data_IF_999518791872
#
_entry.id   IF_999518791872
#
_cell.length_a   1.000
_cell.length_b   1.000
_cell.length_c   1.000
_cell.angle_alpha   90.00
_cell.angle_beta   90.00
_cell.angle_gamma   90.00
#
_symmetry.space_group_name_H-M   'P 1'
#
loop_
_entity.id
_entity.type
_entity.pdbx_description
1 polymer ?
#
# COMPACT_ATOMS: atom_id res chain seq x y z
N UNK A 1 -24.65 -10.20 9.06
CA UNK A 1 -23.87 -11.64 9.74
C UNK A 1 -23.35 -12.58 9.08
N UNK A 2 -23.62 -12.31 7.50
CA UNK A 2 -22.88 -13.54 6.46
C UNK A 2 -21.16 -12.88 6.36
N UNK A 3 -21.43 -11.13 6.49
CA UNK A 3 -20.26 -10.72 6.14
C UNK A 3 -19.14 -10.57 7.14
N UNK A 4 -19.39 -11.11 8.42
CA UNK A 4 -19.16 -10.98 9.34
C UNK A 4 -18.13 -12.63 9.53
N UNK A 5 -18.87 -13.24 9.37
CA UNK A 5 -18.65 -14.78 9.18
C UNK A 5 -17.70 -15.09 7.92
N UNK A 6 -17.64 -14.61 6.89
CA UNK A 6 -16.99 -14.42 5.81
C UNK A 6 -15.07 -14.16 6.29
N UNK A 7 -15.49 -13.39 6.72
CA UNK A 7 -14.07 -11.87 6.99
C UNK A 7 -13.61 -13.12 8.32
N UNK A 8 -13.98 -13.86 9.19
CA UNK A 8 -13.31 -14.61 10.18
C UNK A 8 -13.11 -15.76 9.68
N UNK A 9 -13.62 -16.33 8.59
CA UNK A 9 -12.74 -17.64 8.05
C UNK A 9 -11.86 -17.02 6.98
N UNK A 10 -11.77 -16.12 6.27
CA UNK A 10 -11.03 -15.57 5.65
C UNK A 10 -9.45 -15.37 6.49
N UNK A 11 -9.80 -14.91 7.69
CA UNK A 11 -8.60 -14.44 8.83
C UNK A 11 -8.45 -16.39 9.47
N UNK A 12 -9.14 -16.87 9.91
CA UNK A 12 -8.43 -18.28 10.25
C UNK A 12 -7.78 -19.06 9.07
N UNK A 13 -8.08 -18.71 7.77
CA UNK A 13 -7.09 -19.91 6.75
C UNK A 13 -6.18 -19.14 6.62
N UNK A 14 -5.65 -17.50 6.98
CA UNK A 14 -4.78 -17.08 6.66
C UNK A 14 -3.33 -17.22 7.98
N UNK A 15 -4.10 -17.21 8.97
CA UNK A 15 -3.23 -17.51 10.25
C UNK A 15 -3.19 -19.42 10.25
N UNK A 16 -3.98 -19.71 9.72
CA UNK A 16 -3.80 -21.59 9.09
C UNK A 16 -2.59 -21.22 8.81
N UNK A 17 -3.08 -20.96 7.05
CA UNK A 17 -1.57 -20.62 5.95
C UNK A 17 -0.39 -20.42 6.38
N UNK A 18 0.02 -19.23 7.71
CA UNK A 18 1.65 -18.79 8.12
C UNK A 18 1.86 -19.84 9.27
N UNK A 19 0.82 -20.47 9.94
CA UNK A 19 1.36 -21.34 10.79
C UNK A 19 2.05 -22.60 10.00
N UNK A 20 0.96 -23.12 9.05
CA UNK A 20 1.80 -24.02 8.11
C UNK A 20 2.88 -24.02 7.36
N UNK A 21 3.17 -22.75 6.84
CA UNK A 21 4.63 -22.48 6.18
C UNK A 21 5.38 -22.13 6.67
N UNK A 22 5.85 -22.09 8.11
CA UNK A 22 7.00 -21.39 8.72
C UNK A 22 8.03 -23.09 9.08
N UNK A 23 9.33 -21.97 8.26
CA UNK A 23 10.32 -23.16 8.20
C UNK A 23 10.12 -24.24 6.60
N UNK A 24 9.46 -24.15 6.39
CA UNK A 24 9.04 -24.74 5.15
C UNK A 24 9.38 -23.73 3.73
N UNK A 25 9.96 -24.51 2.47
CA UNK A 25 10.27 -23.63 1.19
C UNK A 25 8.92 -23.39 0.66
N UNK A 26 8.99 -22.22 -0.26
CA UNK A 26 8.21 -21.46 -0.47
C UNK A 26 7.74 -22.61 -2.34
N UNK A 27 6.55 -22.06 -2.21
CA UNK A 27 6.30 -23.16 -3.78
C UNK A 27 5.76 -22.05 -4.57
N UNK A 28 6.17 -20.68 -4.45
CA UNK A 28 6.02 -19.84 -5.61
C UNK A 28 6.83 -19.81 -6.45
N UNK A 29 5.72 -19.57 -7.94
CA UNK A 29 6.53 -19.17 -9.23
C UNK A 29 6.19 -17.92 -9.35
N UNK A 30 7.42 -17.27 -10.28
CA UNK A 30 7.52 -16.26 -10.73
C UNK A 30 7.80 -15.96 -12.34
N UNK A 31 7.15 -15.78 -13.18
CA UNK A 31 7.50 -14.95 -14.75
C UNK A 31 8.58 -14.12 -14.52
N UNK A 32 8.99 -13.77 -15.85
CA UNK A 32 10.64 -13.03 -16.22
C UNK A 32 9.64 -11.53 -15.85
N UNK A 33 8.02 -11.13 -16.21
CA UNK A 33 7.95 -9.72 -15.43
C UNK A 33 7.85 -9.47 -13.73
N UNK A 34 7.44 -10.77 -13.52
CA UNK A 34 7.86 -10.62 -11.93
C UNK A 34 9.05 -10.23 -11.25
N UNK A 35 10.38 -10.72 -11.75
CA UNK A 35 11.92 -11.15 -11.75
C UNK A 35 12.15 -9.30 -11.70
N UNK A 36 11.44 -8.96 -12.94
CA UNK A 36 11.77 -7.79 -13.16
C UNK A 36 11.84 -6.85 -12.40
N UNK A 37 10.60 -6.58 -11.86
CA UNK A 37 9.40 -5.86 -10.77
C UNK A 37 10.41 -5.67 -9.74
N UNK A 38 10.72 -7.03 -9.03
CA UNK A 38 11.72 -7.29 -7.91
C UNK A 38 12.72 -7.00 -7.96
N UNK A 39 13.40 -7.15 -9.37
CA UNK A 39 14.82 -6.91 -9.45
C UNK A 39 15.22 -5.29 -9.34
N UNK A 40 13.93 -4.36 -9.16
CA UNK A 40 14.49 -2.73 -9.55
C UNK A 40 14.97 -2.45 -8.62
N UNK A 41 14.40 -3.12 -7.00
CA UNK A 41 14.97 -2.14 -5.59
C UNK A 41 16.88 -2.37 -5.89
N UNK A 42 16.66 -3.84 -6.02
CA UNK A 42 18.80 -4.13 -5.93
C UNK A 42 19.54 -3.35 -7.52
N UNK A 43 18.69 -3.17 -8.30
CA UNK A 43 19.30 -2.03 -9.55
C UNK A 43 19.62 -1.14 -8.80
N UNK A 44 18.73 -0.29 -7.55
CA UNK A 44 18.82 1.42 -7.67
C UNK A 44 20.04 1.06 -6.29
N UNK A 45 20.31 -0.27 -5.62
CA UNK A 45 21.02 0.15 -4.44
C UNK A 45 22.32 -0.93 -5.12
N UNK A 46 22.37 -1.36 -6.02
CA UNK A 46 23.96 -2.16 -6.81
C UNK A 46 25.11 -1.60 -6.04
N UNK A 47 25.97 -2.19 -5.16
CA UNK A 47 27.44 -2.18 -5.13
C UNK A 47 28.26 -3.14 -5.54
N UNK A 48 29.92 -2.42 -5.28
CA UNK A 48 30.31 -3.14 -6.06
C UNK A 48 30.96 -4.89 -5.38
N UNK A 49 30.00 -5.05 -4.21
CA UNK A 49 30.17 -6.26 -4.01
C UNK A 49 29.17 -7.24 -4.30
N UNK A 50 28.20 -6.72 -5.40
CA UNK A 50 27.29 -7.55 -6.30
C UNK A 50 27.21 -8.88 -6.60
N UNK A 51 26.53 -9.76 -6.92
CA UNK A 51 26.61 -10.57 -7.59
C UNK A 51 25.90 -10.18 -8.81
N UNK A 52 27.22 -10.65 -9.77
CA UNK A 52 26.30 -10.19 -11.60
C UNK A 52 25.69 -11.04 -11.92
N UNK A 53 24.84 -10.55 -12.80
CA UNK A 53 23.75 -11.55 -13.51
C UNK A 53 24.02 -13.25 -13.93
N UNK A 54 25.60 -13.10 -14.09
CA UNK A 54 26.16 -14.06 -15.24
C UNK A 54 26.11 -15.46 -13.77
N UNK A 55 27.33 -14.69 -12.43
CA UNK A 55 27.61 -15.31 -11.80
C UNK A 55 26.29 -15.87 -10.83
N UNK A 56 24.86 -15.06 -11.28
CA UNK A 56 23.22 -15.29 -10.56
C UNK A 56 23.17 -16.64 -11.14
N UNK A 57 23.15 -16.48 -12.35
CA UNK A 57 22.62 -17.90 -13.46
C UNK A 57 23.01 -19.19 -13.12
N UNK A 58 24.67 -18.86 -12.97
CA UNK A 58 25.76 -20.15 -12.42
C UNK A 58 25.41 -20.73 -11.27
N UNK A 59 24.90 -19.95 -10.59
CA UNK A 59 24.76 -20.76 -9.25
C UNK A 59 23.26 -20.94 -8.83
N UNK A 60 22.44 -20.75 -10.35
CA UNK A 60 20.83 -21.11 -10.07
C UNK A 60 19.77 -20.40 -9.05
N UNK A 61 20.08 -19.08 -8.84
CA UNK A 61 19.64 -18.58 -7.41
C UNK A 61 18.67 -18.06 -8.09
N UNK A 62 18.05 -18.05 -8.94
CA UNK A 62 16.59 -17.99 -9.06
C UNK A 62 15.76 -18.93 -8.36
N UNK A 63 16.18 -20.28 -8.62
CA UNK A 63 15.68 -21.50 -7.47
C UNK A 63 15.56 -21.29 -6.27
N UNK A 64 16.93 -20.74 -5.79
CA UNK A 64 17.28 -20.27 -4.02
C UNK A 64 16.50 -19.54 -4.09
N UNK A 65 15.64 -18.24 -4.28
CA UNK A 65 15.38 -17.34 -4.28
C UNK A 65 14.14 -17.24 -4.61
N UNK A 66 13.05 -18.33 -5.25
CA UNK A 66 11.57 -19.05 -5.25
C UNK A 66 11.70 -19.74 -4.08
N UNK A 67 12.96 -20.84 -3.75
CA UNK A 67 12.96 -21.34 -2.59
C UNK A 67 12.37 -20.68 -1.15
N UNK A 68 13.11 -19.70 -0.97
CA UNK A 68 13.54 -18.97 0.37
C UNK A 68 12.50 -18.13 0.20
N UNK A 69 11.53 -17.28 -0.88
CA UNK A 69 10.56 -16.55 -0.81
C UNK A 69 9.63 -16.67 -0.12
N UNK A 70 9.60 -17.08 1.38
CA UNK A 70 7.50 -16.70 2.07
C UNK A 70 7.67 -15.09 2.73
N UNK A 71 8.27 -14.30 1.94
CA UNK A 71 7.62 -12.94 2.49
C UNK A 71 6.38 -12.44 2.05
N UNK A 72 5.53 -11.70 2.73
CA UNK A 72 4.28 -11.42 2.92
C UNK A 72 3.53 -10.47 1.94
N UNK A 73 4.84 -9.44 1.72
CA UNK A 73 4.88 -8.24 1.01
C UNK A 73 5.58 -7.99 -0.25
N UNK A 74 5.23 -6.98 -1.07
CA UNK A 74 6.50 -6.26 -2.09
C UNK A 74 7.98 -6.05 -1.74
N UNK A 75 7.56 -5.44 -0.88
CA UNK A 75 9.29 -4.45 -0.28
C UNK A 75 9.80 -5.86 0.71
N UNK A 76 8.98 -7.06 1.45
CA UNK A 76 9.98 -7.74 1.50
C UNK A 76 10.48 -9.12 0.70
N UNK A 77 9.72 -8.97 -0.44
CA UNK A 77 10.66 -10.00 -1.55
C UNK A 77 11.85 -8.98 -2.32
N UNK A 78 11.28 -7.72 -2.40
CA UNK A 78 12.19 -6.91 -3.24
C UNK A 78 13.76 -6.77 -2.19
N UNK A 79 13.86 -6.60 -1.12
CA UNK A 79 14.47 -6.76 0.44
C UNK A 79 15.15 -7.73 -0.06
N UNK A 80 14.87 -8.96 0.44
CA UNK A 80 15.05 -10.24 -0.03
C UNK A 80 15.80 -10.61 -0.91
N UNK A 81 15.57 -10.46 -2.44
CA UNK A 81 16.18 -10.86 -3.47
C UNK A 81 17.90 -9.69 -3.53
N UNK A 82 17.63 -8.67 -3.26
CA UNK A 82 18.75 -7.68 -2.84
C UNK A 82 19.60 -8.45 -1.97
N UNK A 83 19.40 -8.88 -0.60
CA UNK A 83 20.17 -9.39 0.42
C UNK A 83 20.87 -10.70 -0.24
N UNK A 84 20.14 -11.33 -1.18
CA UNK A 84 20.87 -12.03 -1.59
C UNK A 84 21.79 -11.99 -3.31
N UNK A 85 21.45 -10.91 -3.99
CA UNK A 85 22.61 -10.58 -4.57
C UNK A 85 23.86 -9.17 -4.12
N UNK A 86 23.20 -9.21 -2.76
CA UNK A 86 24.70 -8.54 -2.09
C UNK A 86 24.67 -9.25 -0.68
N UNK A 87 25.90 -9.87 -0.69
CA UNK A 87 25.85 -11.12 0.37
C UNK A 87 26.94 -9.93 1.19
N UNK A 88 26.69 -9.92 2.59
CA UNK A 88 26.94 -9.29 3.69
C UNK A 88 27.80 -10.27 3.95
N UNK A 89 29.49 -9.59 4.19
CA UNK A 89 30.39 -10.43 5.31
C UNK A 89 30.83 -10.09 6.44
N UNK A 90 29.95 -8.87 6.90
CA UNK A 90 29.76 -8.64 7.94
C UNK A 90 29.25 -9.75 8.73
N UNK A 91 30.67 -10.57 9.60
CA UNK A 91 30.43 -11.44 11.04
C UNK A 91 29.26 -11.09 11.96
N UNK A 92 29.43 -9.18 12.18
CA UNK A 92 28.56 -8.92 13.17
C UNK A 92 27.24 -8.41 13.08
N UNK A 93 27.30 -8.34 11.49
CA UNK A 93 25.01 -8.01 10.59
C UNK A 93 24.88 -9.98 10.91
N UNK A 94 25.61 -10.66 10.27
CA UNK A 94 24.96 -11.83 10.75
C UNK A 94 24.65 -12.28 11.17
N UNK A 95 25.41 -12.38 13.08
CA UNK A 95 25.24 -13.11 13.85
C UNK A 95 23.87 -11.82 14.67
N UNK A 96 24.21 -10.51 14.20
CA UNK A 96 22.62 -9.75 14.62
C UNK A 96 21.19 -10.63 14.02
N UNK A 97 21.52 -10.95 12.45
CA UNK A 97 20.58 -11.87 11.84
C UNK A 97 20.17 -12.74 12.18
N UNK A 98 20.91 -13.75 12.84
CA UNK A 98 20.73 -15.08 13.56
C UNK A 98 19.79 -14.83 14.43
N UNK A 99 20.34 -14.00 15.42
CA UNK A 99 20.06 -13.68 16.94
C UNK A 99 17.88 -13.33 16.44
N UNK A 100 18.06 -12.97 15.64
CA UNK A 100 17.22 -12.18 15.12
C UNK A 100 15.97 -13.51 14.63
N UNK A 101 16.41 -14.13 13.53
CA UNK A 101 15.49 -15.15 13.67
C UNK A 101 15.70 -16.13 14.62
N UNK A 102 16.52 -16.83 15.61
CA UNK A 102 16.07 -17.30 16.62
C UNK A 102 15.06 -16.46 17.73
N UNK A 103 15.20 -15.26 17.27
CA UNK A 103 14.23 -15.02 18.47
C UNK A 103 12.29 -15.01 17.92
N UNK A 104 12.61 -14.74 16.45
CA UNK A 104 11.10 -15.26 15.86
C UNK A 104 10.80 -16.57 16.25
N UNK A 105 11.93 -17.13 15.73
CA UNK A 105 11.62 -18.81 15.75
C UNK A 105 10.80 -19.17 17.09
N UNK A 106 11.58 -18.85 18.30
CA UNK A 106 10.86 -18.52 19.53
C UNK A 106 9.80 -18.19 20.43
N UNK A 107 9.69 -17.08 19.15
CA UNK A 107 8.30 -15.98 19.78
C UNK A 107 7.44 -16.14 18.84
N UNK A 108 6.41 -17.56 18.79
CA UNK A 108 5.70 -17.76 17.47
C UNK A 108 4.58 -16.72 17.60
N UNK A 109 4.07 -16.56 18.72
CA UNK A 109 3.10 -15.48 18.85
C UNK A 109 3.24 -14.04 18.30
N UNK A 110 4.27 -13.05 18.22
CA UNK A 110 4.60 -12.16 18.34
C UNK A 110 5.09 -12.26 16.57
N UNK A 111 5.66 -13.26 16.22
CA UNK A 111 6.25 -13.59 14.72
C UNK A 111 4.97 -13.69 14.16
N UNK A 112 3.30 -14.35 14.33
CA UNK A 112 2.35 -14.20 13.87
C UNK A 112 1.69 -13.18 13.65
N UNK A 113 2.00 -11.98 14.46
CA UNK A 113 1.52 -11.05 14.74
C UNK A 113 1.98 -10.13 13.66
N UNK A 114 2.85 -10.29 13.26
CA UNK A 114 4.20 -9.46 12.76
C UNK A 114 3.61 -9.90 10.87
N UNK A 115 3.51 -11.29 10.76
CA UNK A 115 3.09 -11.71 9.46
C UNK A 115 1.97 -11.41 9.22
N UNK A 116 0.96 -10.94 10.15
CA UNK A 116 -0.34 -10.58 9.64
C UNK A 116 0.06 -9.41 9.11
N UNK A 117 0.27 -8.27 9.88
CA UNK A 117 0.64 -7.07 9.78
C UNK A 117 0.71 -6.98 7.88
N UNK A 118 2.14 -7.82 7.70
CA UNK A 118 2.38 -7.79 5.94
C UNK A 118 1.83 -8.66 5.42
N UNK A 119 0.54 -9.55 5.74
CA UNK A 119 -0.05 -9.71 4.79
C UNK A 119 -1.31 -9.07 4.60
N UNK A 120 -1.21 -7.96 5.47
CA UNK A 120 -2.17 -6.94 5.69
C UNK A 120 -1.93 -5.88 4.32
N UNK A 121 -0.66 -5.44 4.54
CA UNK A 121 -0.06 -5.01 3.52
C UNK A 121 0.08 -5.63 2.35
N UNK A 122 0.50 -6.55 1.90
CA UNK A 122 0.55 -7.54 0.73
C UNK A 122 1.28 -7.42 0.20
N UNK A 123 0.76 -7.31 -1.18
CA UNK A 123 1.64 -7.30 -2.37
C UNK A 123 1.10 -6.88 -3.18
N UNK A 124 2.31 -5.90 -4.10
CA UNK A 124 1.57 -5.13 -5.57
C UNK A 124 2.10 -6.61 -6.59
N UNK A 125 1.53 -6.42 -7.74
CA UNK A 125 1.63 -7.19 -9.03
C UNK A 125 2.16 -6.09 -9.56
N UNK A 126 3.11 -6.68 -10.78
CA UNK A 126 3.54 -6.13 -11.74
C UNK A 126 4.45 -4.92 -11.98
N UNK A 127 4.66 -4.40 -10.59
CA UNK A 127 5.18 -2.94 -10.03
C UNK A 127 5.39 -3.10 -8.82
N UNK A 128 7.49 -2.89 -9.25
CA UNK A 128 8.10 -2.21 -7.67
C UNK A 128 7.56 -1.43 -6.87
N UNK A 129 7.82 -1.57 -5.35
CA UNK A 129 7.76 -0.38 -4.27
C UNK A 129 8.60 0.63 -4.54
N UNK A 130 10.06 0.71 -5.38
CA UNK A 130 10.84 1.41 -5.34
C UNK A 130 10.01 2.45 -6.67
N UNK A 131 9.61 1.97 -7.62
CA UNK A 131 9.13 2.58 -8.74
C UNK A 131 7.95 4.00 -8.19
N UNK A 132 7.21 2.79 -7.29
CA UNK A 132 5.80 3.70 -6.50
C UNK A 132 5.78 4.86 -5.82
N UNK A 133 7.65 4.80 -5.39
CA UNK A 133 8.17 6.09 -4.91
C UNK A 133 8.25 7.44 -5.97
N UNK A 134 8.80 6.71 -6.95
CA UNK A 134 8.92 7.62 -7.94
C UNK A 134 7.98 8.25 -8.99
N UNK A 135 7.25 7.39 -9.29
CA UNK A 135 5.48 7.70 -9.70
C UNK A 135 5.01 8.59 -8.75
N UNK A 136 4.87 8.69 -7.26
CA UNK A 136 4.31 9.58 -6.75
C UNK A 136 4.88 10.53 -6.35
N UNK A 137 6.32 10.85 -6.25
CA UNK A 137 6.55 12.35 -6.66
C UNK A 137 6.77 12.79 -7.51
N UNK A 138 7.11 11.68 -9.00
CA UNK A 138 6.93 12.47 -9.76
C UNK A 138 5.53 13.39 -10.70
N UNK A 139 4.23 13.13 -9.53
CA UNK A 139 2.72 13.76 -9.45
C UNK A 139 2.84 14.87 -9.37
N UNK A 140 2.20 15.82 -10.26
CA UNK A 140 2.29 17.43 -10.60
C UNK A 140 0.69 17.51 -9.50
N UNK A 141 0.84 18.49 -8.58
CA UNK A 141 0.00 18.84 -7.85
C UNK A 141 -0.96 19.49 -8.44
N UNK A 142 -1.82 18.92 -8.20
CA UNK A 142 -3.52 19.26 -9.16
C UNK A 142 -4.55 20.17 -8.42
N UNK A 143 -4.85 21.30 -8.75
CA UNK A 143 -6.33 22.23 -7.94
C UNK A 143 -7.42 21.18 -8.06
N UNK A 144 -7.71 21.08 -6.46
CA UNK A 144 -9.21 20.81 -6.05
C UNK A 144 -10.46 21.86 -6.63
N UNK A 145 -10.03 22.94 -7.14
CA UNK A 145 -11.29 24.22 -7.25
C UNK A 145 -12.40 23.36 -8.03
N UNK A 146 -12.24 22.56 -9.02
CA UNK A 146 -13.12 22.12 -10.17
C UNK A 146 -14.36 20.99 -9.16
N UNK A 147 -13.64 20.21 -7.94
CA UNK A 147 -14.36 19.31 -7.19
C UNK A 147 -15.29 19.72 -6.14
N UNK A 148 -14.14 21.56 -5.57
CA UNK A 148 -15.13 22.29 -4.72
C UNK A 148 -16.28 23.02 -6.07
N UNK A 149 -15.86 23.23 -6.73
CA UNK A 149 -17.03 24.07 -8.24
C UNK A 149 -18.05 23.36 -7.73
N UNK A 150 -17.93 21.43 -8.41
CA UNK A 150 -19.12 20.78 -8.87
C UNK A 150 -20.12 20.40 -7.19
N UNK A 151 -19.16 20.05 -5.91
CA UNK A 151 -20.55 20.62 -5.05
C UNK A 151 -21.03 21.48 -4.69
N UNK A 152 -20.45 22.66 -4.98
CA UNK A 152 -21.64 23.43 -5.12
C UNK A 152 -22.54 24.33 -5.78
N UNK A 153 -22.19 23.47 -6.74
CA UNK A 153 -23.33 23.66 -8.42
C UNK A 153 -24.84 22.76 -7.79
N UNK A 154 -24.20 21.21 -6.73
CA UNK A 154 -25.12 20.34 -6.76
C UNK A 154 -25.84 21.28 -5.38
N UNK A 155 -25.24 21.75 -4.15
CA UNK A 155 -25.42 22.29 -3.46
C UNK A 155 -26.73 24.01 -3.99
N UNK A 156 -26.51 24.46 -4.92
CA UNK A 156 -27.06 25.32 -4.83
C UNK A 156 -28.25 25.54 -6.00
N UNK A 157 -27.98 23.77 -6.67
CA UNK A 157 -29.49 23.51 -7.09
C UNK A 157 -30.45 23.21 -6.14
N UNK A 158 -29.94 22.39 -5.28
CA UNK A 158 -31.06 22.21 -3.95
C UNK A 158 -31.76 23.49 -3.84
N UNK A 159 -30.88 24.30 -3.27
CA UNK A 159 -31.29 25.51 -3.07
C UNK A 159 -32.40 26.31 -3.77
N UNK A 160 -32.01 26.08 -5.28
CA UNK A 160 -33.16 26.56 -6.21
C UNK A 160 -34.03 25.95 -5.91
N UNK A 161 -34.42 24.56 -5.95
CA UNK A 161 -35.37 23.78 -5.98
C UNK A 161 -36.33 24.13 -5.09
N UNK A 162 -35.55 24.70 -3.54
CA UNK A 162 -36.40 24.61 -2.46
C UNK A 162 -36.60 25.83 -2.51
N UNK A 163 -36.17 27.16 -2.79
CA UNK A 163 -36.63 28.61 -2.70
C UNK A 163 -37.19 29.32 -4.01
N UNK A 164 -36.83 28.75 -4.98
CA UNK A 164 -37.32 29.43 -6.65
C UNK A 164 -38.30 28.67 -7.67
N UNK A 165 -38.21 27.19 -8.03
CA UNK A 165 -39.39 26.86 -8.68
C UNK A 165 -38.61 25.26 -8.32
N UNK A 166 -39.78 24.35 -7.92
CA UNK A 166 -39.56 22.58 -7.69
C UNK A 166 -39.46 22.72 -9.18
N UNK A 167 -39.87 22.60 -10.22
CA UNK A 167 -40.08 22.14 -11.92
C UNK A 167 -38.62 22.50 -11.92
N UNK A 168 -38.36 23.63 -12.43
CA UNK A 168 -36.61 24.17 -13.18
C UNK A 168 -35.51 23.63 -12.21
N UNK A 169 -35.98 23.12 -10.88
CA UNK A 169 -34.81 23.01 -9.89
C UNK A 169 -34.52 22.03 -9.92
N UNK A 170 -35.44 20.83 -10.49
CA UNK A 170 -35.52 18.99 -10.36
C UNK A 170 -34.60 18.99 -11.46
N UNK A 171 -34.55 19.93 -13.08
CA UNK A 171 -33.76 19.95 -14.09
C UNK A 171 -32.01 20.33 -13.54
N UNK A 172 -32.34 21.42 -12.63
CA UNK A 172 -30.65 21.66 -12.30
C UNK A 172 -29.93 20.93 -11.96
N UNK A 173 -30.77 20.00 -10.81
CA UNK A 173 -30.18 19.13 -9.66
C UNK A 173 -29.82 17.69 -10.56
N UNK A 174 -30.51 17.44 -11.75
CA UNK A 174 -30.12 16.45 -12.61
C UNK A 174 -28.75 16.92 -13.20
N UNK A 175 -29.13 18.22 -14.09
CA UNK A 175 -28.05 18.52 -14.51
C UNK A 175 -26.38 18.73 -13.79
N UNK A 176 -26.38 18.89 -12.57
CA UNK A 176 -25.86 19.40 -11.44
C UNK A 176 -25.34 18.32 -11.40
N UNK A 177 -25.61 16.69 -11.37
CA UNK A 177 -25.59 15.44 -10.47
C UNK A 177 -24.75 14.73 -12.02
N UNK A 178 -24.92 14.95 -13.38
CA UNK A 178 -24.54 14.07 -14.21
C UNK A 178 -23.32 14.70 -14.43
N UNK A 179 -23.19 16.35 -14.19
CA UNK A 179 -21.41 17.08 -14.18
C UNK A 179 -20.46 16.55 -13.42
N UNK A 180 -20.98 16.41 -12.02
CA UNK A 180 -20.34 15.75 -10.76
C UNK A 180 -19.96 14.47 -11.78
N UNK A 181 -20.57 13.46 -11.59
CA UNK A 181 -20.41 12.30 -12.25
C UNK A 181 -19.68 12.05 -13.61
N UNK A 182 -19.54 12.78 -14.61
CA UNK A 182 -19.07 13.01 -15.57
C UNK A 182 -17.56 13.69 -15.09
N UNK A 183 -17.47 14.57 -14.11
CA UNK A 183 -16.52 15.03 -14.21
C UNK A 183 -15.52 14.11 -13.10
N UNK A 184 -16.07 13.38 -12.19
CA UNK A 184 -15.42 12.57 -10.92
C UNK A 184 -14.86 11.30 -12.47
N UNK A 185 -15.72 10.59 -12.84
CA UNK A 185 -15.42 9.80 -14.00
C UNK A 185 -14.08 10.11 -14.63
N UNK A 186 -14.02 11.41 -15.35
CA UNK A 186 -12.76 12.07 -16.15
C UNK A 186 -11.65 12.16 -15.38
N UNK A 187 -11.68 12.52 -14.31
CA UNK A 187 -10.56 12.80 -13.52
C UNK A 187 -9.75 10.94 -13.27
N UNK A 188 -10.89 10.37 -12.09
CA UNK A 188 -10.49 8.95 -11.82
C UNK A 188 -9.91 8.47 -12.85
N UNK A 189 -10.39 8.16 -14.02
CA UNK A 189 -9.51 7.70 -15.33
C UNK A 189 -8.59 8.04 -14.91
N UNK A 190 -8.03 9.53 -15.44
CA UNK A 190 -6.87 9.74 -15.54
C UNK A 190 -5.66 9.66 -13.84
N UNK A 191 -6.46 9.31 -12.93
CA UNK A 191 -5.33 9.33 -11.48
C UNK A 191 -5.67 7.18 -11.17
N UNK A 192 -6.26 6.86 -11.73
CA UNK A 192 -6.64 5.39 -10.82
C UNK A 192 -5.09 4.82 -10.93
N UNK A 193 -4.41 4.33 -11.95
CA UNK A 193 -2.94 3.86 -11.84
C UNK A 193 -2.66 4.46 -10.49
N UNK A 194 -2.16 5.69 -10.30
CA UNK A 194 -1.85 6.21 -9.21
C UNK A 194 -2.29 5.85 -7.79
N UNK A 195 -3.86 6.35 -7.88
CA UNK A 195 -4.66 5.28 -6.36
C UNK A 195 -3.95 4.45 -5.74
N UNK A 196 -3.46 3.03 -6.57
CA UNK A 196 -2.70 2.35 -6.33
C UNK A 196 -1.74 1.92 -5.81
N UNK A 197 -0.38 2.86 -6.36
CA UNK A 197 0.35 3.15 -5.67
C UNK A 197 0.76 4.20 -4.38
N UNK A 198 -0.27 5.11 -4.29
CA UNK A 198 -0.76 5.68 -2.92
C UNK A 198 -1.04 4.71 -2.11
N UNK A 199 -1.93 4.02 -2.64
CA UNK A 199 -2.28 3.41 -1.63
C UNK A 199 -1.87 2.11 -0.91
N UNK A 200 -0.72 1.67 -1.80
CA UNK A 200 0.53 0.75 -1.09
C UNK A 200 1.28 1.76 -0.25
N UNK A 201 1.68 2.69 -0.20
CA UNK A 201 3.06 3.48 0.18
C UNK A 201 2.09 3.45 1.88
N UNK A 202 0.85 4.06 1.95
CA UNK A 202 0.61 4.55 2.97
C UNK A 202 -0.20 3.06 3.64
N UNK A 203 -0.23 2.26 3.06
CA UNK A 203 -0.10 0.44 3.56
C UNK A 203 1.30 0.29 4.18
N UNK A 204 1.95 0.22 3.82
CA UNK A 204 3.69 0.29 4.02
C UNK A 204 4.11 1.40 5.53
N UNK A 205 3.39 2.89 5.33
CA UNK A 205 3.63 3.28 6.56
C UNK A 205 2.67 3.27 8.10
N UNK A 206 1.70 2.97 7.67
CA UNK A 206 0.17 2.08 8.33
C UNK A 206 1.09 1.03 9.09
N UNK A 207 1.51 -0.31 8.39
CA UNK A 207 2.47 -1.41 8.85
C UNK A 207 3.37 -1.22 9.82
N UNK A 208 3.81 0.01 9.30
CA UNK A 208 5.14 0.49 10.47
C UNK A 208 4.79 0.72 11.34
N UNK A 209 3.89 1.53 11.39
CA UNK A 209 3.24 2.21 13.04
C UNK A 209 2.37 1.14 13.16
N UNK A 210 1.86 -0.09 12.71
CA UNK A 210 1.23 -1.41 13.32
C UNK A 210 2.36 -2.34 14.05
N UNK A 211 3.27 -2.08 13.68
CA UNK A 211 4.55 -3.14 13.86
C UNK A 211 5.24 -2.54 15.11
N UNK A 212 4.88 -1.35 15.35
CA UNK A 212 5.76 -0.72 16.70
C UNK A 212 4.77 -0.45 17.74
N UNK A 213 3.21 -0.74 17.49
CA UNK A 213 2.55 -0.55 18.39
C UNK A 213 3.07 -2.23 19.39
N UNK A 214 3.27 -3.16 18.58
CA UNK A 214 2.88 -4.39 18.95
C UNK A 214 4.25 -4.46 20.02
N UNK A 215 5.33 -2.95 20.16
CA UNK A 215 6.15 -3.61 21.75
C UNK A 215 7.06 -4.78 21.55
N UNK A 216 7.66 -5.31 20.64
CA UNK A 216 8.54 -6.27 20.69
C UNK A 216 9.82 -6.31 20.67
N UNK A 217 10.30 -6.37 22.08
CA UNK A 217 11.11 -6.12 22.44
C UNK A 217 12.53 -6.38 21.85
N UNK A 218 12.89 -7.16 21.30
CA UNK A 218 13.69 -8.19 20.21
C UNK A 218 14.16 -7.59 19.02
N UNK A 219 13.01 -6.74 18.94
CA UNK A 219 13.29 -5.84 17.48
C UNK A 219 14.34 -4.78 17.74
N UNK A 220 14.30 -4.35 18.82
CA UNK A 220 15.39 -3.08 19.19
C UNK A 220 15.18 -1.66 18.42
N UNK A 221 16.81 -1.88 17.67
CA UNK A 221 16.89 -0.67 16.69
C UNK A 221 15.78 -0.60 15.76
N UNK A 222 15.28 -1.68 15.15
CA UNK A 222 14.00 -1.28 14.03
C UNK A 222 13.06 -1.10 14.62
N UNK A 223 12.81 -1.21 15.87
CA UNK A 223 11.25 -0.08 16.17
C UNK A 223 11.49 1.35 16.33
N UNK A 224 13.38 1.55 16.86
CA UNK A 224 13.00 3.51 16.97
C UNK A 224 13.33 3.48 15.35
N UNK A 225 13.60 2.58 14.48
CA UNK A 225 13.77 3.55 13.32
C UNK A 225 12.21 3.08 12.92
N UNK A 226 11.32 2.63 13.01
CA UNK A 226 10.38 2.42 12.43
C UNK A 226 9.57 3.98 13.03
N UNK A 227 9.28 3.70 14.25
CA UNK A 227 8.85 4.68 15.38
C UNK A 227 9.45 6.33 14.41
N UNK A 228 10.55 6.74 14.29
CA UNK A 228 11.37 8.02 13.72
C UNK A 228 10.65 8.39 12.55
N UNK A 229 10.76 6.78 11.43
CA UNK A 229 9.87 7.14 10.07
C UNK A 229 8.36 7.61 10.29
N UNK A 230 7.70 6.62 11.49
CA UNK A 230 5.83 6.78 11.53
C UNK A 230 5.72 8.51 11.88
N UNK A 231 6.38 8.53 12.89
CA UNK A 231 6.78 10.39 13.35
C UNK A 231 6.48 11.01 12.53
N UNK A 232 7.78 10.64 11.29
CA UNK A 232 8.42 12.30 10.30
C UNK A 232 7.24 12.17 9.61
N UNK A 233 6.30 11.26 8.98
CA UNK A 233 5.26 10.70 7.88
C UNK A 233 3.56 10.34 8.78
N UNK A 234 4.04 10.68 9.70
CA UNK A 234 2.47 10.74 11.31
C UNK A 234 1.36 11.56 9.98
N UNK A 235 1.38 13.02 8.78
CA UNK A 235 0.48 13.67 8.92
C UNK A 235 0.22 12.89 7.52
N UNK A 236 0.92 11.89 6.78
CA UNK A 236 0.14 11.56 5.83
C UNK A 236 -0.87 10.14 6.28
N UNK A 237 -0.30 9.49 6.91
CA UNK A 237 -1.22 8.28 7.43
C UNK A 237 -2.32 8.95 8.64
N UNK A 238 -2.29 10.20 8.85
CA UNK A 238 -3.80 10.70 9.93
C UNK A 238 -4.59 10.98 8.47
N UNK A 239 -4.22 12.01 7.17
CA UNK A 239 -4.87 11.92 5.96
C UNK A 239 -5.45 11.04 4.87
N UNK A 240 -4.95 9.95 5.26
CA UNK A 240 -5.07 8.82 4.37
C UNK A 240 -6.44 8.00 4.90
N UNK A 241 -6.80 8.20 5.69
CA UNK A 241 -7.70 6.82 6.38
C UNK A 241 -8.87 6.73 5.57
N UNK A 242 -9.26 7.72 4.36
CA UNK A 242 -10.64 7.43 3.67
C UNK A 242 -9.50 6.65 2.71
N UNK A 243 -8.68 6.00 1.84
CA UNK A 243 -8.14 5.50 1.18
C UNK A 243 -8.07 3.89 1.34
N UNK A 244 -8.08 4.25 2.71
CA UNK A 244 -8.55 2.31 2.78
C UNK A 244 -9.57 1.55 2.73
N UNK A 245 -10.65 2.13 2.23
CA UNK A 245 -11.75 1.44 2.14
C UNK A 245 -12.14 0.64 0.61
N UNK A 246 -10.49 0.41 0.63
CA UNK A 246 -10.98 -0.23 -0.95
C UNK A 246 -11.14 -2.01 -0.56
N UNK A 247 -11.68 -2.87 0.36
CA UNK A 247 -11.89 -4.19 0.61
C UNK A 247 -13.29 -4.37 0.10
N UNK A 248 -13.13 -4.82 -0.83
CA UNK A 248 -14.46 -4.84 -1.81
C UNK A 248 -15.50 -6.18 -0.89
N UNK A 249 -15.71 -5.86 -0.65
CA UNK A 249 -17.12 -6.51 0.15
C UNK A 249 -18.93 -6.57 -0.49
N UNK A 250 -19.02 -6.12 -1.55
CA UNK A 250 -20.35 -5.99 -2.05
C UNK A 250 -21.35 -5.55 -1.27
N UNK A 251 -20.71 -5.07 0.17
CA UNK A 251 -22.30 -4.56 0.98
C UNK A 251 -22.69 -3.10 0.75
N UNK A 252 -23.74 -3.25 0.87
CA UNK A 252 -24.95 -2.39 0.14
C UNK A 252 -24.13 -0.36 0.85
N UNK A 253 -24.13 -0.81 2.02
CA UNK A 253 -22.87 0.24 2.64
C UNK A 253 -22.00 0.57 1.47
N UNK A 254 -20.95 -0.33 1.23
CA UNK A 254 -20.21 0.16 0.01
C UNK A 254 -20.67 0.89 -1.32
N UNK A 255 -21.86 0.08 -1.86
CA UNK A 255 -22.34 1.08 -3.14
C UNK A 255 -22.97 2.38 -2.52
N UNK A 256 -23.57 2.73 -1.39
CA UNK A 256 -23.71 4.29 -0.90
C UNK A 256 -22.35 5.08 -1.19
N UNK A 257 -21.48 4.25 -0.30
CA UNK A 257 -20.52 5.09 0.35
C UNK A 257 -20.01 5.59 -1.60
N UNK A 258 -19.82 4.94 -2.81
CA UNK A 258 -19.44 4.90 -3.70
C UNK A 258 -20.06 6.07 -4.26
N UNK A 259 -21.30 5.87 -4.47
CA UNK A 259 -22.26 6.94 -4.79
C UNK A 259 -21.96 8.66 -4.24
N UNK A 260 -21.42 8.50 -2.90
CA UNK A 260 -21.42 9.77 -1.94
C UNK A 260 -19.85 10.39 -2.74
N UNK A 261 -19.19 8.98 -2.86
CA UNK A 261 -18.05 9.87 -3.08
C UNK A 261 -18.05 10.37 -4.57
N UNK A 262 -19.45 9.65 -5.59
CA UNK A 262 -18.94 10.17 -7.26
C UNK A 262 -19.27 11.41 -6.78
N UNK A 263 -20.47 11.88 -6.05
CA UNK A 263 -20.90 13.25 -5.49
C UNK A 263 -20.15 14.07 -5.26
N UNK A 264 -19.25 13.71 -4.15
CA UNK A 264 -18.34 14.91 -3.35
C UNK A 264 -17.24 14.35 -3.70
N UNK A 265 -16.70 13.81 -4.62
CA UNK A 265 -14.77 14.08 -4.93
C UNK A 265 -14.59 13.72 -4.03
N UNK A 266 -14.49 13.26 -2.50
CA UNK A 266 -13.87 13.28 -1.15
C UNK A 266 -12.48 12.91 -1.36
N UNK A 267 -12.36 11.27 -2.14
CA UNK A 267 -11.69 10.58 -2.97
C UNK A 267 -10.47 11.07 -3.04
N UNK A 268 -10.74 11.86 -4.71
CA UNK A 268 -9.71 12.65 -5.37
C UNK A 268 -9.05 13.68 -4.76
N UNK A 269 -9.87 14.78 -3.87
CA UNK A 269 -9.85 15.87 -2.87
C UNK A 269 -8.36 15.32 -2.34
N UNK A 270 -8.97 14.33 -1.32
CA UNK A 270 -7.93 13.51 -0.86
C UNK A 270 -6.50 13.10 -1.41
N UNK A 271 -6.62 12.22 -2.43
CA UNK A 271 -5.89 12.55 -3.18
C UNK A 271 -4.88 12.89 -3.71
N UNK A 272 -4.97 14.44 -4.11
CA UNK A 272 -4.39 15.55 -4.71
C UNK A 272 -3.82 15.88 -3.07
N UNK A 273 -4.69 15.99 -2.00
CA UNK A 273 -3.80 16.46 -0.87
C UNK A 273 -2.85 15.87 -0.09
N UNK A 274 -3.10 14.61 -0.42
CA UNK A 274 -1.68 13.45 -0.54
C UNK A 274 -0.01 14.04 -1.17
N UNK A 275 -0.91 13.77 -2.44
CA UNK A 275 0.37 14.14 -3.49
C UNK A 275 0.73 15.31 -3.09
N UNK A 276 -0.05 16.72 -2.93
CA UNK A 276 0.87 17.71 -2.52
C UNK A 276 1.70 17.45 -0.90
N UNK A 277 1.42 16.74 0.16
CA UNK A 277 2.70 15.91 1.30
C UNK A 277 3.31 15.53 0.87
N UNK A 278 3.43 14.74 -0.46
CA UNK A 278 4.61 14.06 -0.66
C UNK A 278 5.22 15.14 -1.28
N UNK A 279 5.12 15.63 -2.08
CA UNK A 279 5.92 16.62 -2.52
C UNK A 279 6.96 18.02 -2.26
N UNK A 280 6.11 18.19 -1.09
CA UNK A 280 6.11 18.79 0.27
C UNK A 280 7.50 18.60 1.26
N UNK A 281 7.28 17.19 1.46
CA UNK A 281 8.25 16.18 1.94
C UNK A 281 9.91 16.03 0.88
N UNK A 282 9.80 15.76 -0.61
CA UNK A 282 10.93 15.62 -0.83
C UNK A 282 11.83 17.24 -0.75
N UNK A 283 11.53 18.47 0.22
CA UNK A 283 12.16 19.87 -0.93
C UNK A 283 12.83 19.39 1.22
N UNK A 284 13.10 18.33 1.93
CA UNK A 284 14.14 18.03 2.41
C UNK A 284 14.65 16.76 2.64
#
# INVERSE_FOLDING_TARGET
>A
YVTVTNNRRKQNLIIKKLKNGWGKPSQRKYSGEDYECISHYFKRNEDENSIDDITWNDLGMDAVFCMMNNTNSSAGQEYLYKMLRCPNADIQSLKKLDKLASDFDKNAAKRLDIQKIFVWIGRAKHISISDYCDVVVGLEKKSNVLHYASMLFILAAVIFTCTISPVLGIWLCIAAIAFSIITYYKYKAAVDRYFICVNHIVKLLMGAKKITALNIDFLGEYNDKLNNISEELSDITKRSWLLETGNVDGSIAEILLDYLRMLTHVDLIKFNNLIKLFNDKEDY
#
